data_IF_552242969938
#
_entry.id   IF_552242969938
#
_cell.length_a   1.000
_cell.length_b   1.000
_cell.length_c   1.000
_cell.angle_alpha   90.00
_cell.angle_beta   90.00
_cell.angle_gamma   90.00
#
_symmetry.space_group_name_H-M   'P 1'
#
loop_
_entity.id
_entity.type
_entity.pdbx_description
1 polymer ?
#
# COMPACT_ATOMS: atom_id res chain seq x y z
N UNK A 1 -22.03 -5.26 -7.85
CA UNK A 1 -21.80 -5.19 -10.17
C UNK A 1 -20.15 -5.13 -10.55
N UNK A 2 -19.07 -5.17 -9.48
CA UNK A 2 -17.93 -5.42 -10.02
C UNK A 2 -17.35 -6.51 -10.18
N UNK A 3 -18.34 -8.01 -9.55
CA UNK A 3 -17.45 -8.97 -9.82
C UNK A 3 -17.35 -9.55 -11.67
N UNK A 4 -17.77 -8.60 -12.18
CA UNK A 4 -17.57 -8.57 -14.13
C UNK A 4 -15.87 -8.85 -13.97
N UNK A 5 -15.50 -8.33 -12.94
CA UNK A 5 -14.05 -8.14 -13.35
C UNK A 5 -13.01 -9.27 -13.54
N UNK A 6 -13.06 -10.13 -12.81
CA UNK A 6 -12.83 -11.75 -13.02
C UNK A 6 -13.29 -12.17 -14.19
N UNK A 7 -14.46 -12.33 -14.92
CA UNK A 7 -14.59 -12.52 -16.14
C UNK A 7 -14.40 -11.99 -17.08
N UNK A 8 -14.00 -10.50 -17.10
CA UNK A 8 -13.54 -9.65 -18.41
C UNK A 8 -12.14 -10.00 -17.95
N UNK A 9 -11.26 -10.49 -17.16
CA UNK A 9 -10.03 -10.77 -17.31
C UNK A 9 -9.66 -12.21 -17.53
N UNK A 10 -10.00 -13.01 -17.24
CA UNK A 10 -10.34 -14.30 -17.35
C UNK A 10 -11.36 -14.79 -18.58
N UNK A 11 -11.94 -14.09 -19.02
CA UNK A 11 -12.49 -14.59 -20.88
C UNK A 11 -13.03 -13.09 -20.93
N UNK A 12 -12.23 -12.17 -21.60
CA UNK A 12 -12.93 -10.90 -22.57
C UNK A 12 -13.27 -11.51 -23.12
N UNK A 13 -13.61 -12.24 -24.20
CA UNK A 13 -13.92 -12.92 -25.31
C UNK A 13 -16.00 -13.40 -24.85
N UNK A 14 -15.90 -14.08 -23.98
CA UNK A 14 -17.43 -14.43 -23.48
C UNK A 14 -18.21 -12.91 -22.93
N UNK A 15 -17.34 -12.35 -22.36
CA UNK A 15 -17.49 -10.87 -21.78
C UNK A 15 -18.37 -9.95 -22.95
N UNK A 16 -17.47 -10.06 -24.08
CA UNK A 16 -18.33 -9.02 -25.27
C UNK A 16 -18.76 -9.68 -26.01
N UNK A 17 -19.25 -11.01 -25.99
CA UNK A 17 -20.28 -11.83 -26.84
C UNK A 17 -21.63 -11.21 -25.91
N UNK A 18 -21.56 -10.93 -24.85
CA UNK A 18 -22.87 -10.57 -24.08
C UNK A 18 -23.06 -9.26 -24.20
N UNK A 19 -21.81 -8.49 -24.03
CA UNK A 19 -21.85 -7.02 -24.01
C UNK A 19 -22.15 -6.34 -25.47
N UNK A 20 -21.72 -7.04 -26.59
CA UNK A 20 -21.91 -6.70 -28.11
C UNK A 20 -21.13 -5.18 -28.12
N UNK A 21 -21.70 -4.28 -28.82
CA UNK A 21 -21.12 -3.19 -29.24
C UNK A 21 -20.58 -2.08 -28.15
N UNK A 22 -21.18 -2.36 -27.08
CA UNK A 22 -20.19 -2.25 -26.05
C UNK A 22 -18.68 -2.13 -25.51
N UNK A 23 -18.13 -3.08 -25.47
CA UNK A 23 -17.10 -3.84 -26.08
C UNK A 23 -16.20 -2.60 -26.90
N UNK A 24 -16.75 -2.70 -28.05
CA UNK A 24 -16.33 -1.59 -29.20
C UNK A 24 -15.99 0.12 -28.77
N UNK A 25 -17.46 0.54 -28.03
CA UNK A 25 -17.61 2.11 -27.99
C UNK A 25 -17.09 2.53 -26.32
N UNK A 26 -16.30 1.63 -25.60
CA UNK A 26 -15.35 1.67 -24.56
C UNK A 26 -16.64 1.08 -23.70
N UNK A 27 -15.94 0.69 -22.36
CA UNK A 27 -16.36 0.57 -21.25
C UNK A 27 -17.71 1.80 -20.60
N UNK A 28 -19.04 0.84 -20.21
CA UNK A 28 -19.85 2.19 -19.38
C UNK A 28 -19.25 2.67 -18.64
N UNK A 29 -19.33 4.29 -18.27
CA UNK A 29 -18.85 4.80 -17.05
C UNK A 29 -19.43 4.47 -16.07
N UNK A 30 -20.33 3.60 -15.26
CA UNK A 30 -20.22 2.62 -14.29
C UNK A 30 -19.38 1.80 -14.09
N UNK A 31 -19.12 0.97 -15.04
CA UNK A 31 -18.03 0.11 -15.29
C UNK A 31 -16.69 0.89 -14.71
N UNK A 32 -16.26 2.04 -15.33
CA UNK A 32 -14.96 2.07 -15.19
C UNK A 32 -14.91 2.46 -13.72
N UNK A 33 -16.11 2.71 -13.28
CA UNK A 33 -16.02 3.08 -11.66
C UNK A 33 -15.21 1.28 -10.83
N UNK A 34 -16.19 0.51 -11.30
CA UNK A 34 -15.68 -0.72 -10.75
C UNK A 34 -14.13 -1.04 -11.15
N UNK A 35 -13.90 -0.61 -12.23
CA UNK A 35 -12.23 -0.56 -12.45
C UNK A 35 -11.50 -0.06 -11.65
N UNK A 36 -11.84 1.30 -10.53
CA UNK A 36 -10.95 1.74 -10.18
C UNK A 36 -11.90 1.56 -8.33
N UNK A 37 -12.41 0.94 -8.06
CA UNK A 37 -12.73 0.62 -6.67
C UNK A 37 -11.52 -0.81 -6.54
N UNK A 38 -10.71 -0.42 -5.57
CA UNK A 38 -9.52 -1.43 -5.68
C UNK A 38 -9.61 -2.07 -4.70
N UNK A 39 -10.47 -2.02 -3.89
CA UNK A 39 -10.88 -3.01 -2.57
C UNK A 39 -12.49 -3.31 -2.41
N UNK A 40 -12.74 -3.60 -3.49
CA UNK A 40 -14.33 -4.16 -2.86
C UNK A 40 -14.76 -5.00 -2.09
N UNK A 41 -15.61 -4.61 -0.90
CA UNK A 41 -15.74 -5.55 0.06
C UNK A 41 -15.06 -5.50 1.14
N UNK A 42 -13.59 -5.12 1.17
CA UNK A 42 -12.44 -5.35 1.64
C UNK A 42 -12.06 -3.96 2.79
N UNK A 43 -12.27 -4.15 3.81
CA UNK A 43 -12.26 -2.87 4.39
C UNK A 43 -10.61 -2.44 4.38
N UNK A 44 -10.10 -1.91 5.50
CA UNK A 44 -8.89 -1.54 5.97
C UNK A 44 -8.45 -2.62 7.06
N UNK A 45 -9.41 -2.62 8.34
CA UNK A 45 -9.40 -3.51 8.84
C UNK A 45 -8.49 -5.10 8.50
N UNK A 46 -9.78 -5.43 7.68
CA UNK A 46 -9.33 -6.64 6.89
C UNK A 46 -8.18 -7.04 6.28
N UNK A 47 -7.90 -5.81 5.49
CA UNK A 47 -6.25 -5.61 5.28
C UNK A 47 -4.96 -5.97 6.20
N UNK A 48 -4.83 -5.43 7.69
CA UNK A 48 -4.22 -5.45 8.37
C UNK A 48 -4.65 -7.13 9.49
N UNK A 49 -5.81 -7.71 9.54
CA UNK A 49 -5.65 -8.71 9.67
C UNK A 49 -5.09 -9.79 9.01
N UNK A 50 -5.09 -9.47 7.65
CA UNK A 50 -4.47 -10.18 6.76
C UNK A 50 -2.79 -10.28 6.77
N UNK A 51 -2.28 -8.87 7.63
CA UNK A 51 -0.81 -8.88 7.73
C UNK A 51 -0.42 -7.39 6.61
N UNK A 52 -1.01 -7.06 6.33
CA UNK A 52 -0.73 -5.33 5.29
C UNK A 52 -0.12 -4.51 6.74
N UNK A 53 0.36 -3.72 6.50
CA UNK A 53 1.39 -3.17 7.60
C UNK A 53 1.25 -1.58 6.47
N UNK A 54 1.41 -1.52 5.39
CA UNK A 54 1.98 -0.49 4.59
C UNK A 54 0.70 -0.04 3.80
N UNK A 55 -0.33 1.12 4.32
CA UNK A 55 -1.25 1.35 3.60
C UNK A 55 -1.57 2.43 2.48
N UNK A 56 -1.11 2.75 1.35
CA UNK A 56 -1.37 2.97 0.63
C UNK A 56 -2.97 4.10 0.09
N UNK A 57 -2.33 5.29 0.46
CA UNK A 57 -4.08 5.81 1.00
C UNK A 57 -4.33 6.87 -0.15
N UNK A 58 -5.11 6.95 -1.55
CA UNK A 58 -4.92 7.42 -2.24
C UNK A 58 -6.60 8.68 -2.02
N UNK A 59 -6.36 10.16 -2.02
CA UNK A 59 -7.41 10.27 -1.01
C UNK A 59 -8.36 12.26 -2.64
N UNK A 60 -9.26 12.28 -2.11
CA UNK A 60 -10.13 13.10 -2.87
C UNK A 60 -11.04 13.99 -2.52
N UNK A 61 -10.52 15.50 -2.85
CA UNK A 61 -11.08 16.41 -1.97
C UNK A 61 -12.77 16.20 -2.64
N UNK A 62 -13.76 16.34 -1.78
CA UNK A 62 -15.07 16.17 -1.72
C UNK A 62 -16.07 17.18 -0.46
N UNK A 63 -16.21 18.41 -1.72
CA UNK A 63 -16.35 19.35 -0.29
C UNK A 63 -15.69 20.39 0.31
N UNK A 64 -15.83 19.96 1.13
CA UNK A 64 -15.16 20.48 2.70
C UNK A 64 -14.64 19.17 3.67
N UNK A 65 -14.37 18.00 2.73
CA UNK A 65 -13.90 17.06 3.28
C UNK A 65 -12.97 16.52 2.56
N UNK A 66 -12.18 15.38 2.67
CA UNK A 66 -11.03 14.45 2.17
C UNK A 66 -12.01 12.55 2.38
N UNK A 67 -11.53 12.21 1.52
CA UNK A 67 -11.66 10.55 1.58
C UNK A 67 -11.00 10.12 0.63
N UNK A 68 -11.11 8.42 1.22
CA UNK A 68 -10.30 7.85 0.29
C UNK A 68 -10.95 7.43 -1.32
N UNK A 69 -10.18 7.55 -1.88
CA UNK A 69 -10.47 7.87 -3.88
C UNK A 69 -9.55 6.49 -4.46
N UNK A 70 -9.68 6.42 -5.43
CA UNK A 70 -8.79 6.45 -6.45
C UNK A 70 -9.11 6.38 -7.75
N UNK A 71 -7.85 7.33 -8.96
CA UNK A 71 -8.55 7.79 -10.12
C UNK A 71 -8.47 9.46 -9.98
N UNK A 72 -9.06 10.27 -10.73
CA UNK A 72 -9.31 11.62 -11.22
C UNK A 72 -10.05 12.12 -11.65
N UNK A 73 -10.55 12.98 -11.27
CA UNK A 73 -11.79 13.54 -12.09
C UNK A 73 -12.93 13.03 -12.00
N UNK A 74 -13.83 13.35 -13.23
CA UNK A 74 -15.25 12.56 -13.05
C UNK A 74 -15.12 11.18 -13.35
N UNK A 75 -14.47 10.08 -13.51
CA UNK A 75 -14.03 8.64 -12.91
C UNK A 75 -13.44 8.29 -11.99
N UNK A 76 -14.01 8.91 -11.13
CA UNK A 76 -12.89 8.38 -9.57
C UNK A 76 -13.75 8.00 -8.89
N UNK A 77 -13.37 6.44 -8.37
CA UNK A 77 -14.02 6.00 -7.33
C UNK A 77 -14.10 6.41 -5.80
N UNK A 78 -14.97 6.87 -5.66
CA UNK A 78 -14.80 7.57 -4.20
C UNK A 78 -15.35 6.38 -2.82
N UNK A 79 -14.67 6.33 -1.69
CA UNK A 79 -14.53 5.52 -0.89
C UNK A 79 -14.91 5.87 0.71
N UNK A 80 -14.11 5.35 1.69
CA UNK A 80 -14.56 5.30 3.18
C UNK A 80 -13.77 7.04 3.09
N UNK A 81 -14.78 7.58 3.96
CA UNK A 81 -13.85 8.86 4.87
C UNK A 81 -12.75 8.18 5.69
N UNK A 82 -12.09 9.20 5.78
CA UNK A 82 -10.87 9.31 6.69
C UNK A 82 -11.23 9.08 8.09
N UNK A 83 -12.02 9.30 8.64
CA UNK A 83 -12.48 9.30 9.77
C UNK A 83 -12.93 7.94 10.28
N UNK A 84 -13.49 7.12 9.22
CA UNK A 84 -13.78 5.81 9.32
C UNK A 84 -12.65 5.11 9.29
N UNK A 85 -11.62 5.18 8.34
CA UNK A 85 -10.26 4.66 8.56
C UNK A 85 -9.28 4.76 9.33
N UNK A 86 -8.93 5.85 10.04
CA UNK A 86 -8.04 5.88 10.54
C UNK A 86 -9.00 5.63 11.95
N UNK A 87 -10.01 4.87 12.09
CA UNK A 87 -10.91 4.56 13.38
C UNK A 87 -10.78 3.29 13.58
N UNK A 88 -10.67 2.83 12.40
CA UNK A 88 -10.26 1.19 12.36
C UNK A 88 -8.84 1.05 12.10
N UNK A 89 -7.85 1.94 12.03
CA UNK A 89 -6.34 1.59 12.40
C UNK A 89 -6.02 1.85 13.64
N UNK A 90 -6.70 2.71 14.38
CA UNK A 90 -6.25 2.94 15.78
C UNK A 90 -7.30 1.43 16.51
N UNK A 91 -8.16 1.29 16.20
CA UNK A 91 -8.79 0.26 16.87
C UNK A 91 -7.89 -0.85 16.63
N UNK A 92 -7.47 -1.18 15.54
CA UNK A 92 -6.44 -2.16 15.55
C UNK A 92 -4.85 -2.18 16.01
N UNK A 93 -4.92 -1.01 16.04
CA UNK A 93 -3.09 -0.48 17.16
C UNK A 93 -3.85 -0.66 18.46
N UNK A 94 -4.62 -0.30 18.85
CA UNK A 94 -4.96 -0.60 20.72
C UNK A 94 -4.88 -2.15 21.06
N UNK A 95 -5.90 -2.73 20.02
CA UNK A 95 -5.73 -4.52 20.04
C UNK A 95 -4.35 -5.03 19.94
N UNK A 96 -3.41 -4.42 18.72
CA UNK A 96 -2.41 -5.08 18.53
C UNK A 96 -1.12 -4.30 18.66
N UNK A 97 -0.84 -4.44 20.34
CA UNK A 97 0.35 -3.42 20.83
C UNK A 97 1.10 -3.07 20.07
N UNK A 98 2.30 -4.38 19.47
CA UNK A 98 3.42 -4.55 18.89
C UNK A 98 2.99 -4.22 17.51
N UNK A 99 2.41 -4.01 16.73
CA UNK A 99 2.05 -3.43 15.36
C UNK A 99 2.37 -2.31 15.36
N UNK A 100 2.88 -2.23 13.91
CA UNK A 100 3.12 -0.87 13.54
C UNK A 100 2.69 -0.43 12.33
N UNK A 101 2.51 0.79 11.48
CA UNK A 101 1.40 0.98 10.55
C UNK A 101 2.36 2.26 9.58
N UNK A 102 2.43 2.29 8.15
CA UNK A 102 2.86 2.87 7.68
C UNK A 102 1.29 3.85 7.03
N UNK A 103 1.10 4.70 7.06
CA UNK A 103 0.52 5.22 5.65
C UNK A 103 0.70 6.18 4.70
N UNK A 104 0.83 5.47 3.79
CA UNK A 104 1.16 6.72 2.35
C UNK A 104 -0.05 7.53 1.96
N UNK A 105 0.48 8.80 1.82
CA UNK A 105 -0.51 9.73 0.58
C UNK A 105 0.05 10.06 -0.46
N UNK A 106 0.00 9.14 -1.34
CA UNK A 106 0.71 9.74 -2.65
C UNK A 106 -0.32 10.22 -3.62
N UNK A 107 -1.13 9.96 -4.32
CA UNK A 107 -2.13 10.31 -5.37
C UNK A 107 -3.23 11.02 -4.60
N UNK A 108 -3.45 12.45 -5.06
CA UNK A 108 -4.75 12.87 -4.81
C UNK A 108 -5.76 13.55 -5.86
N UNK A 109 -6.92 13.73 -5.70
CA UNK A 109 -7.39 14.24 -6.57
C UNK A 109 -8.70 15.89 -5.93
N UNK A 110 -7.73 17.21 -6.09
CA UNK A 110 -8.49 18.03 -4.90
C UNK A 110 -6.97 18.84 -5.01
N UNK A 111 -7.35 20.27 -4.04
CA UNK A 111 -6.82 21.33 -3.57
C UNK A 111 -5.70 21.19 -2.63
N UNK A 112 -4.37 20.53 -3.15
CA UNK A 112 -3.14 19.41 -2.53
C UNK A 112 -3.18 20.38 -1.18
N UNK A 113 -3.02 22.21 -1.19
CA UNK A 113 -3.08 22.87 0.00
C UNK A 113 -3.78 22.37 1.08
N UNK A 114 -5.22 22.51 1.19
CA UNK A 114 -6.39 21.94 1.65
C UNK A 114 -6.77 20.57 2.47
N UNK A 115 -5.85 19.71 1.23
CA UNK A 115 -5.79 17.82 1.80
C UNK A 115 -4.63 17.71 2.68
N UNK A 116 -3.53 18.69 2.32
CA UNK A 116 -2.53 18.18 3.02
C UNK A 116 -2.69 18.37 4.66
N UNK A 117 -3.47 19.98 4.61
CA UNK A 117 -3.90 20.33 6.26
C UNK A 117 -4.80 19.62 6.45
N UNK A 118 -5.93 19.28 5.88
CA UNK A 118 -7.23 18.42 6.38
C UNK A 118 -6.45 17.01 7.07
N UNK A 119 -5.97 16.18 6.21
CA UNK A 119 -5.00 15.03 6.57
C UNK A 119 -3.90 14.89 7.58
N UNK A 120 -3.06 15.93 7.66
CA UNK A 120 -2.53 16.29 9.18
C UNK A 120 -3.34 16.61 10.00
N UNK A 121 -4.35 17.19 10.38
CA UNK A 121 -5.20 17.46 11.20
C UNK A 121 -6.18 16.01 11.86
N UNK A 122 -6.32 15.52 11.05
CA UNK A 122 -6.95 14.18 10.80
C UNK A 122 -6.50 13.08 11.80
N UNK A 123 -5.31 12.52 11.33
CA UNK A 123 -3.83 12.10 11.99
C UNK A 123 -3.91 12.41 13.37
N UNK A 124 -3.51 13.91 13.29
CA UNK A 124 -2.95 14.40 14.91
C UNK A 124 -4.55 13.86 16.02
N UNK A 125 -5.76 14.24 15.39
CA UNK A 125 -7.32 14.02 16.16
C UNK A 125 -7.31 12.34 16.31
N UNK A 126 -6.61 11.79 15.21
CA UNK A 126 -7.18 9.96 15.92
C UNK A 126 -6.10 9.49 16.51
N UNK A 127 -4.74 9.69 16.09
CA UNK A 127 -3.14 9.23 16.38
C UNK A 127 -2.64 9.66 18.23
N UNK A 128 -3.20 10.91 18.15
CA UNK A 128 -2.59 11.84 19.83
C UNK A 128 -3.62 11.74 20.89
N UNK A 129 -3.46 11.31 21.76
CA UNK A 129 -3.93 10.90 23.36
C UNK A 129 -4.33 11.96 24.00
N UNK A 130 -5.36 12.03 24.54
CA UNK A 130 -5.69 13.73 25.13
C UNK A 130 -4.57 14.08 26.22
N UNK A 131 -4.11 12.99 27.01
CA UNK A 131 -3.08 13.40 27.48
C UNK A 131 -1.40 13.65 26.71
N UNK A 132 -1.45 14.01 25.28
CA UNK A 132 -0.44 14.67 24.80
C UNK A 132 0.37 13.54 24.27
N UNK A 133 0.53 12.25 24.38
CA UNK A 133 1.18 11.33 23.66
C UNK A 133 0.54 10.97 22.37
N UNK A 134 1.42 10.31 21.30
CA UNK A 134 1.19 9.44 20.15
C UNK A 134 1.40 8.86 19.68
N UNK A 135 0.95 8.40 18.92
CA UNK A 135 1.21 6.79 18.30
C UNK A 135 1.98 7.43 16.69
N UNK A 136 1.87 8.46 16.65
CA UNK A 136 3.00 9.18 15.01
C UNK A 136 4.02 9.07 15.45
N UNK A 137 5.16 8.40 14.69
CA UNK A 137 6.31 8.33 14.27
C UNK A 137 6.75 10.07 14.39
N UNK A 138 7.35 10.76 15.16
CA UNK A 138 7.90 11.91 14.97
C UNK A 138 9.61 11.91 14.90
N UNK A 139 10.00 12.67 13.72
CA UNK A 139 11.44 12.90 13.35
C UNK A 139 11.99 14.30 12.99
N UNK A 140 12.18 15.40 14.09
CA UNK A 140 12.91 16.66 13.94
C UNK A 140 14.35 16.45 13.51
N UNK A 141 14.66 15.45 13.49
CA UNK A 141 16.11 15.62 12.98
C UNK A 141 16.45 14.44 12.20
N UNK A 142 17.04 14.90 10.75
CA UNK A 142 17.26 13.89 9.65
C UNK A 142 18.02 13.29 9.45
N UNK A 143 19.42 13.25 10.14
CA UNK A 143 20.46 12.71 10.15
C UNK A 143 20.56 11.12 11.02
N UNK A 144 19.67 11.09 12.12
CA UNK A 144 19.92 9.92 12.95
C UNK A 144 19.04 9.10 11.93
N UNK A 145 19.51 7.34 12.29
CA UNK A 145 19.26 6.58 11.62
C UNK A 145 17.40 6.23 11.86
N UNK A 146 16.86 5.27 10.82
CA UNK A 146 15.54 4.89 11.78
C UNK A 146 15.54 4.13 12.76
N UNK A 147 14.49 4.31 13.56
CA UNK A 147 14.40 3.37 14.75
C UNK A 147 13.91 2.09 15.03
N UNK A 148 14.92 1.28 15.16
CA UNK A 148 14.18 -0.38 15.08
C UNK A 148 12.72 -0.79 15.25
N UNK A 149 12.03 -1.85 14.93
CA UNK A 149 10.54 -1.71 15.32
C UNK A 149 10.54 -1.98 17.10
N UNK A 150 11.58 -2.45 17.70
CA UNK A 150 11.61 -2.19 19.33
C UNK A 150 11.22 -1.41 19.30
N UNK A 151 12.41 0.09 19.63
CA UNK A 151 12.12 1.37 19.59
C UNK A 151 10.94 2.22 19.62
N UNK A 152 10.28 1.73 18.04
CA UNK A 152 9.28 2.12 18.13
C UNK A 152 7.71 1.63 19.04
N UNK A 153 8.00 0.19 19.11
CA UNK A 153 6.83 -0.39 19.86
C UNK A 153 7.09 -0.03 20.90
N UNK A 154 8.20 0.05 22.14
CA UNK A 154 8.61 0.21 22.96
C UNK A 154 8.45 1.99 24.03
N UNK A 155 8.10 2.55 22.34
CA UNK A 155 8.12 4.43 22.83
C UNK A 155 6.48 4.82 22.39
N UNK A 156 6.22 3.42 21.81
CA UNK A 156 4.36 3.71 21.26
C UNK A 156 4.45 4.93 20.03
N UNK A 157 5.55 4.76 19.28
CA UNK A 157 5.22 5.52 18.37
C UNK A 157 5.22 4.68 16.92
N UNK A 158 4.52 4.15 16.52
CA UNK A 158 3.45 3.16 15.61
C UNK A 158 2.56 3.36 14.68
N UNK A 159 3.00 4.67 14.05
CA UNK A 159 1.91 4.87 13.06
C UNK A 159 3.62 5.94 12.44
N UNK A 160 3.70 5.51 11.13
CA UNK A 160 4.88 6.34 10.50
C UNK A 160 3.71 7.27 8.99
N UNK A 161 3.88 7.74 8.67
CA UNK A 161 3.43 9.20 8.12
C UNK A 161 3.76 9.56 6.42
N UNK A 162 3.49 9.30 5.08
CA UNK A 162 4.26 9.46 4.06
C UNK A 162 3.58 10.24 3.48
N UNK A 163 3.97 11.37 3.04
CA UNK A 163 3.49 12.36 1.85
C UNK A 163 4.32 12.00 0.69
N UNK A 164 3.85 12.07 -0.27
CA UNK A 164 4.49 12.19 -1.91
C UNK A 164 4.36 13.88 -1.97
N UNK A 165 3.53 13.82 -2.84
CA UNK A 165 3.22 15.21 -3.45
C UNK A 165 2.59 16.01 -2.65
N UNK A 166 2.07 15.77 -1.24
CA UNK A 166 1.37 16.68 -0.52
C UNK A 166 2.13 17.24 0.32
N UNK A 167 3.66 16.96 0.53
CA UNK A 167 4.95 17.03 1.46
C UNK A 167 5.26 18.41 2.09
N UNK A 168 4.84 19.12 0.51
CA UNK A 168 5.55 20.48 0.28
C UNK A 168 4.03 21.26 0.37
N UNK A 169 2.78 20.82 0.23
CA UNK A 169 1.91 21.69 -0.10
C UNK A 169 0.89 22.17 1.50
N UNK A 170 1.77 22.80 2.67
CA UNK A 170 1.14 23.05 3.61
C UNK A 170 0.41 24.57 3.52
N UNK A 171 1.09 25.63 2.69
CA UNK A 171 0.66 26.91 2.27
C UNK A 171 0.80 27.68 3.51
N UNK A 172 0.27 28.01 4.56
CA UNK A 172 0.64 28.85 5.75
C UNK A 172 0.92 28.22 6.73
N UNK A 173 0.09 26.64 6.77
CA UNK A 173 0.17 25.93 7.80
C UNK A 173 1.83 25.52 7.87
N UNK A 174 2.20 25.35 9.45
CA UNK A 174 3.22 24.19 10.00
C UNK A 174 3.07 22.91 9.53
N UNK A 175 3.75 22.36 8.69
CA UNK A 175 4.23 20.86 8.55
C UNK A 175 4.46 20.43 9.62
N UNK A 176 4.00 19.30 10.12
CA UNK A 176 4.01 18.45 11.41
C UNK A 176 5.55 17.57 11.09
N UNK A 177 6.65 17.36 12.15
CA UNK A 177 7.56 16.92 12.35
C UNK A 177 7.47 14.84 11.90
N UNK A 178 5.80 14.48 12.10
CA UNK A 178 5.61 13.24 11.93
C UNK A 178 5.27 12.93 10.48
N UNK A 179 5.29 14.07 9.95
CA UNK A 179 5.00 13.58 8.42
C UNK A 179 6.22 13.81 7.82
N UNK A 180 6.85 12.40 6.81
CA UNK A 180 7.78 11.92 6.61
C UNK A 180 7.60 12.27 4.56
N UNK A 181 8.74 12.47 3.97
CA UNK A 181 8.58 13.12 2.22
C UNK A 181 8.80 11.33 1.74
N UNK A 182 8.17 10.69 1.32
CA UNK A 182 8.01 9.33 0.86
C UNK A 182 9.60 8.71 -0.14
N UNK A 183 9.51 10.16 -1.26
CA UNK A 183 10.43 10.29 -2.08
C UNK A 183 12.07 10.61 -1.40
N UNK A 184 12.06 11.16 -0.11
CA UNK A 184 14.04 11.52 0.71
C UNK A 184 13.49 10.40 1.06
N UNK A 185 12.76 9.72 1.97
CA UNK A 185 12.96 9.06 3.36
C UNK A 185 12.43 7.41 2.75
N UNK A 186 11.97 6.64 2.21
CA UNK A 186 11.93 5.67 1.73
C UNK A 186 12.31 4.91 0.12
N UNK A 187 12.66 3.59 0.19
CA UNK A 187 13.14 3.23 -0.93
C UNK A 187 12.20 1.96 -0.85
N UNK A 188 11.27 2.14 -2.14
CA UNK A 188 10.18 1.33 -2.69
C UNK A 188 11.12 -0.27 -3.47
N UNK A 189 10.50 -0.99 -3.56
CA UNK A 189 11.03 -2.62 -4.56
C UNK A 189 10.61 -2.28 -5.99
N UNK A 190 10.61 -0.77 -6.17
CA UNK A 190 9.58 -0.40 -7.37
C UNK A 190 9.83 -0.97 -8.86
N UNK A 191 10.02 -2.11 -8.72
CA UNK A 191 9.09 -2.74 -10.56
C UNK A 191 8.15 -2.83 -10.39
N UNK A 192 6.90 -2.36 -10.23
CA UNK A 192 5.46 -2.64 -10.35
C UNK A 192 5.39 -3.92 -10.95
N UNK A 193 4.60 -4.90 -10.40
CA UNK A 193 4.51 -6.30 -10.54
C UNK A 193 3.60 -6.65 -11.89
N UNK A 194 3.56 -5.00 -12.92
CA UNK A 194 2.71 -5.11 -14.32
C UNK A 194 4.00 -6.03 -14.80
N UNK A 195 4.99 -6.00 -14.53
CA UNK A 195 6.39 -6.94 -15.47
C UNK A 195 6.29 -8.19 -15.07
N UNK A 196 6.10 -8.95 -13.76
CA UNK A 196 6.13 -10.07 -13.40
C UNK A 196 4.74 -10.72 -13.30
N UNK A 197 4.21 -10.67 -14.77
CA UNK A 197 2.61 -11.09 -14.90
C UNK A 197 2.84 -13.13 -14.73
N UNK A 198 3.40 -13.80 -14.18
CA UNK A 198 3.40 -14.74 -13.80
C UNK A 198 3.10 -15.30 -12.23
N UNK A 199 2.89 -16.22 -11.82
CA UNK A 199 3.46 -16.96 -10.49
C UNK A 199 5.21 -16.85 -10.35
N UNK A 200 5.55 -16.94 -11.46
CA UNK A 200 7.11 -17.36 -11.47
C UNK A 200 8.09 -16.30 -11.37
N UNK A 201 7.39 -15.11 -12.09
CA UNK A 201 8.50 -14.32 -12.44
C UNK A 201 8.14 -13.03 -11.00
N UNK A 202 6.73 -13.44 -10.49
CA UNK A 202 6.22 -12.53 -9.33
C UNK A 202 7.33 -12.80 -7.89
N UNK A 203 7.38 -14.11 -8.24
CA UNK A 203 8.45 -15.20 -7.16
C UNK A 203 10.30 -14.59 -7.36
N UNK A 204 9.98 -14.71 -8.16
CA UNK A 204 11.98 -13.83 -9.04
C UNK A 204 12.12 -12.57 -8.88
N UNK A 205 10.56 -11.30 -8.77
CA UNK A 205 10.86 -10.42 -8.78
C UNK A 205 11.40 -10.38 -6.99
N UNK A 206 10.49 -10.99 -6.06
CA UNK A 206 10.82 -10.66 -4.87
C UNK A 206 12.41 -11.18 -4.33
N UNK A 207 12.81 -12.37 -4.59
CA UNK A 207 13.71 -12.64 -4.48
C UNK A 207 15.27 -11.58 -4.92
N UNK A 208 15.09 -11.37 -6.34
CA UNK A 208 15.52 -10.41 -6.73
C UNK A 208 15.69 -9.12 -5.85
N UNK A 209 15.12 -8.48 -5.21
CA UNK A 209 15.01 -7.81 -4.53
C UNK A 209 15.46 -7.63 -2.60
N UNK A 210 15.34 -8.96 -2.38
CA UNK A 210 15.68 -9.43 -1.32
C UNK A 210 17.09 -9.43 -1.05
N UNK A 211 17.57 -10.42 -2.36
CA UNK A 211 19.44 -10.19 -2.97
C UNK A 211 19.96 -9.14 -3.09
N UNK A 212 19.70 -7.77 -3.49
CA UNK A 212 19.99 -6.81 -4.14
C UNK A 212 19.94 -5.98 -2.43
N UNK A 213 19.22 -6.30 -1.47
CA UNK A 213 19.00 -5.24 -0.37
C UNK A 213 20.38 -4.13 0.60
N UNK A 214 21.35 -5.49 0.55
CA UNK A 214 22.91 -4.54 0.90
C UNK A 214 23.10 -3.14 -0.25
N UNK A 215 22.78 -4.00 -1.27
CA UNK A 215 23.22 -2.77 -2.47
C UNK A 215 22.21 -1.30 -2.42
N UNK A 216 20.81 -1.54 -2.01
CA UNK A 216 20.50 -0.84 -1.50
C UNK A 216 20.78 0.03 -0.58
N UNK A 217 20.92 -0.57 0.45
CA UNK A 217 21.61 0.02 1.85
C UNK A 217 22.75 1.00 1.36
N UNK A 218 23.70 0.20 0.63
CA UNK A 218 24.96 0.81 0.10
C UNK A 218 24.86 2.20 -0.87
N UNK A 219 23.82 1.89 -1.61
CA UNK A 219 23.17 2.93 -2.17
C UNK A 219 22.93 4.65 -1.27
N UNK A 220 21.81 4.20 -0.71
CA UNK A 220 21.11 4.87 0.17
C UNK A 220 22.22 5.70 1.34
N UNK A 221 22.83 5.06 2.06
CA UNK A 221 23.96 5.65 3.08
C UNK A 221 24.89 6.42 2.11
N UNK A 222 25.55 6.31 1.05
CA UNK A 222 26.06 6.73 -0.05
C UNK A 222 25.63 8.06 -0.72
N UNK A 223 23.95 8.44 -1.20
CA UNK A 223 23.70 9.18 -1.85
C UNK A 223 22.87 10.22 -0.24
N UNK A 224 22.34 9.17 0.22
CA UNK A 224 21.50 10.54 1.62
C UNK A 224 22.26 10.37 2.78
N UNK A 225 23.31 9.77 2.94
CA UNK A 225 24.05 9.61 4.61
C UNK A 225 23.23 8.34 5.56
N UNK A 226 22.22 7.55 5.56
CA UNK A 226 21.79 7.03 6.18
C UNK A 226 21.24 5.76 4.77
N UNK A 227 20.37 4.89 5.65
CA UNK A 227 19.30 3.60 5.18
C UNK A 227 18.23 4.33 5.17
N UNK A 228 17.55 4.25 4.15
CA UNK A 228 15.98 5.05 3.99
C UNK A 228 15.16 3.75 4.29
N UNK A 229 13.79 4.03 4.84
CA UNK A 229 12.48 3.29 4.96
C UNK A 229 12.53 2.05 3.56
N UNK A 230 13.13 0.65 3.97
CA UNK A 230 12.82 -0.07 2.68
C UNK A 230 11.47 -1.32 3.10
N UNK A 231 10.72 -1.40 1.46
CA UNK A 231 9.59 -1.93 1.55
C UNK A 231 9.61 -2.83 0.55
N UNK A 232 8.92 -3.73 0.31
CA UNK A 232 8.14 -4.54 -0.39
C UNK A 232 7.13 -3.95 -1.04
N UNK A 233 7.36 -3.41 -2.53
CA UNK A 233 5.92 -2.94 -3.10
C UNK A 233 5.45 -4.21 -3.55
N UNK A 234 3.74 -4.80 -3.45
CA UNK A 234 3.81 -5.37 -3.87
C UNK A 234 2.34 -4.89 -5.11
N UNK A 235 2.88 -4.39 -6.06
CA UNK A 235 1.46 -3.89 -7.38
C UNK A 235 1.13 -5.03 -7.63
N UNK A 236 0.62 -5.77 -7.23
CA UNK A 236 -0.13 -6.53 -8.37
C UNK A 236 -1.79 -5.79 -9.01
N UNK A 237 -1.12 -5.27 -9.77
CA UNK A 237 -2.43 -4.32 -10.90
C UNK A 237 -2.25 -4.70 -12.41
N UNK A 238 -2.87 -4.56 -12.90
CA UNK A 238 -3.27 -4.77 -14.48
C UNK A 238 -3.03 -3.25 -14.57
N UNK A 239 -2.71 -2.59 -16.12
CA UNK A 239 -2.68 -1.04 -16.51
C UNK A 239 -4.33 -1.37 -16.91
N UNK A 240 -5.14 -0.49 -16.85
CA UNK A 240 -6.58 -0.46 -17.11
C UNK A 240 -6.57 0.42 -18.58
N UNK A 241 -5.36 1.13 -18.64
CA UNK A 241 -5.56 1.16 -20.29
C UNK A 241 -5.43 -0.44 -21.40
N UNK A 242 -4.58 -1.18 -20.64
CA UNK A 242 -4.61 -2.62 -21.19
C UNK A 242 -5.90 -3.34 -21.13
N UNK A 243 -6.86 -3.16 -19.99
CA UNK A 243 -7.87 -3.80 -19.80
C UNK A 243 -8.67 -3.23 -20.98
N UNK A 244 -8.95 -2.12 -21.19
CA UNK A 244 -9.88 -1.18 -22.09
C UNK A 244 -9.46 -1.70 -23.78
N UNK A 245 -8.23 -1.91 -24.01
CA UNK A 245 -7.48 -2.59 -25.13
C UNK A 245 -8.11 -3.78 -25.52
N UNK A 246 -7.74 -4.92 -24.39
CA UNK A 246 -8.20 -5.93 -24.33
C UNK A 246 -9.88 -6.15 -24.89
N UNK A 247 -10.96 -5.76 -23.96
CA UNK A 247 -12.02 -5.26 -24.53
C UNK A 247 -12.12 -4.47 -25.91
N UNK A 248 -11.66 -3.79 -26.36
CA UNK A 248 -12.09 -2.84 -27.72
C UNK A 248 -11.50 -4.15 -28.78
N UNK A 249 -10.25 -4.90 -28.45
CA UNK A 249 -9.92 -5.96 -29.41
C UNK A 249 -10.09 -7.13 -29.47
N UNK A 250 -11.44 -7.24 -28.43
CA UNK A 250 -12.26 -8.50 -28.00
C UNK A 250 -11.04 -9.89 -27.67
N UNK A 251 -9.53 -9.86 -27.39
CA UNK A 251 -9.11 -9.79 -27.09
C UNK A 251 -8.45 -10.59 -25.54
N UNK A 252 -8.47 -11.90 -25.12
CA UNK A 252 -8.13 -12.06 -23.47
C UNK A 252 -6.58 -11.73 -23.56
N UNK A 253 -6.16 -11.23 -22.00
CA UNK A 253 -5.42 -11.03 -21.70
C UNK A 253 -4.37 -12.92 -21.44
N UNK A 254 -3.33 -12.63 -22.35
CA UNK A 254 -2.58 -13.97 -22.42
C UNK A 254 -2.42 -14.02 -20.89
N UNK A 255 -2.07 -13.62 -19.94
CA UNK A 255 -1.80 -13.81 -18.35
C UNK A 255 -2.76 -13.89 -17.51
N UNK A 256 -2.58 -14.81 -16.11
CA UNK A 256 -3.36 -14.87 -15.61
C UNK A 256 -3.58 -13.56 -14.87
N UNK A 257 -5.01 -13.49 -14.37
CA UNK A 257 -5.53 -12.54 -13.58
C UNK A 257 -5.16 -12.21 -12.10
N UNK A 258 -4.93 -11.15 -11.73
CA UNK A 258 -4.49 -10.69 -10.65
C UNK A 258 -4.40 -11.70 -9.67
N UNK A 259 -5.97 -11.70 -9.48
CA UNK A 259 -6.11 -12.91 -8.07
C UNK A 259 -6.16 -14.28 -8.74
N UNK A 260 -5.77 -14.69 -9.94
CA UNK A 260 -5.62 -16.08 -10.23
C UNK A 260 -3.84 -16.40 -10.37
N UNK A 261 -3.27 -15.51 -10.57
CA UNK A 261 -2.02 -15.26 -10.23
C UNK A 261 -1.57 -15.29 -8.75
N UNK A 262 -1.76 -14.05 -7.81
CA UNK A 262 -2.18 -14.35 -5.94
C UNK A 262 -2.25 -15.57 -5.65
N UNK A 263 -3.46 -16.31 -6.30
CA UNK A 263 -3.47 -17.41 -5.62
C UNK A 263 -2.42 -19.01 -6.46
N UNK A 264 -2.08 -18.34 -7.16
CA UNK A 264 -1.13 -19.53 -7.71
C UNK A 264 0.48 -19.30 -7.62
N UNK A 265 0.85 -18.78 -6.50
CA UNK A 265 1.88 -18.10 -6.09
C UNK A 265 2.30 -19.40 -5.62
N UNK A 266 3.53 -19.64 -5.47
CA UNK A 266 4.26 -21.20 -5.30
C UNK A 266 4.06 -20.80 -3.30
N UNK A 267 3.35 -21.82 -2.79
CA UNK A 267 3.24 -21.15 -0.93
C UNK A 267 4.56 -21.95 -0.71
N UNK A 268 5.34 -23.06 -0.67
CA UNK A 268 6.70 -23.35 -0.18
C UNK A 268 8.27 -22.28 -0.60
N UNK A 269 7.88 -22.19 -1.63
CA UNK A 269 8.80 -20.70 -2.28
C UNK A 269 8.68 -19.64 -1.07
N UNK A 270 7.24 -19.36 -0.97
CA UNK A 270 6.88 -18.03 -0.21
C UNK A 270 7.32 -18.41 1.55
N UNK A 271 6.99 -19.35 1.93
CA UNK A 271 7.58 -19.61 2.86
C UNK A 271 8.94 -19.78 3.33
N UNK A 272 10.28 -19.84 2.24
CA UNK A 272 11.32 -19.59 1.97
C UNK A 272 11.85 -18.48 1.94
N UNK A 273 10.93 -17.45 1.20
CA UNK A 273 11.43 -15.92 1.34
C UNK A 273 10.80 -15.29 2.83
N UNK A 274 10.42 -16.12 3.53
CA UNK A 274 9.98 -15.54 4.77
C UNK A 274 11.12 -15.62 5.44
N UNK A 275 12.01 -16.78 5.62
CA UNK A 275 12.94 -16.99 6.28
C UNK A 275 14.39 -16.24 5.75
N UNK A 276 14.29 -16.09 3.97
CA UNK A 276 15.62 -15.45 3.61
C UNK A 276 15.12 -14.00 3.86
N UNK A 277 13.82 -13.76 3.01
CA UNK A 277 14.36 -11.82 3.16
C UNK A 277 14.64 -11.38 4.46
N UNK A 278 13.71 -12.14 6.08
CA UNK A 278 14.12 -11.70 7.08
C UNK A 278 15.51 -11.13 7.39
N UNK A 279 16.32 -11.85 7.17
CA UNK A 279 17.35 -12.06 7.24
C UNK A 279 18.41 -10.73 6.89
N UNK A 280 17.99 -10.12 5.61
CA UNK A 280 18.57 -9.17 4.61
C UNK A 280 18.32 -7.77 4.80
N UNK A 281 16.88 -7.57 5.38
CA UNK A 281 16.20 -6.42 6.29
C UNK A 281 16.57 -5.94 7.20
N UNK A 282 17.67 -4.94 7.53
CA UNK A 282 17.56 -4.23 8.72
C UNK A 282 17.09 -3.64 9.42
N UNK A 283 15.84 -2.97 8.27
CA UNK A 283 14.55 -2.61 9.08
C UNK A 283 13.23 -3.34 8.40
N UNK A 284 12.20 -2.53 9.05
CA UNK A 284 10.81 -3.30 8.68
C UNK A 284 10.52 -3.30 7.57
N UNK A 285 10.52 -4.73 7.11
CA UNK A 285 9.95 -4.99 5.64
C UNK A 285 8.29 -4.64 5.90
N UNK A 286 7.13 -4.40 4.75
CA UNK A 286 6.34 -3.95 4.90
C UNK A 286 5.80 -4.47 3.52
N UNK A 287 4.33 -5.02 3.03
CA UNK A 287 3.88 -5.53 2.13
C UNK A 287 3.16 -4.37 1.53
N UNK A 288 2.82 -3.55 0.51
CA UNK A 288 1.90 -2.40 -0.03
C UNK A 288 1.52 -3.16 -1.13
N UNK A 289 -0.13 -3.07 -0.98
CA UNK A 289 -0.70 -3.66 -2.51
C UNK A 289 -1.94 -2.57 -2.78
N UNK A 290 -1.56 -2.40 -4.65
CA UNK A 290 -2.94 -1.51 -5.22
C UNK A 290 -4.13 -2.05 -5.25
N UNK A 291 -4.22 -3.21 -5.27
CA UNK A 291 -5.29 -4.51 -5.69
C UNK A 291 -5.59 -5.31 -4.68
N UNK A 292 -6.58 -5.34 -3.53
CA UNK A 292 -6.64 -6.12 -2.63
C UNK A 292 -7.34 -7.20 -2.35
N UNK A 293 -7.00 -8.68 -3.25
CA UNK A 293 -7.72 -9.63 -3.16
C UNK A 293 -7.42 -10.96 -2.18
N UNK A 294 -7.65 -11.90 -1.71
CA UNK A 294 -7.16 -13.17 -1.74
C UNK A 294 -6.31 -13.44 -2.24
N UNK A 295 -4.73 -13.97 -1.16
CA UNK A 295 -3.70 -13.96 -1.78
C UNK A 295 -2.93 -14.84 -1.24
N UNK A 296 -2.03 -15.76 -1.00
CA UNK A 296 -0.96 -16.61 -0.67
C UNK A 296 -0.11 -15.58 -0.20
N UNK A 297 0.04 -14.88 -0.63
CA UNK A 297 1.43 -13.71 -0.06
C UNK A 297 0.70 -12.65 1.05
N UNK A 298 -0.41 -12.77 1.37
CA UNK A 298 -0.78 -12.38 2.72
C UNK A 298 -0.42 -13.15 3.79
N UNK A 299 -0.37 -14.59 3.41
CA UNK A 299 0.14 -15.46 4.70
C UNK A 299 1.49 -14.66 4.81
N UNK A 300 2.40 -14.68 3.55
CA UNK A 300 3.66 -14.47 4.34
C UNK A 300 3.88 -13.21 4.68
N UNK A 301 3.43 -12.17 4.21
CA UNK A 301 3.46 -10.86 4.95
C UNK A 301 3.03 -10.94 6.25
N UNK A 302 2.24 -11.88 6.78
CA UNK A 302 1.87 -12.38 8.32
C UNK A 302 2.95 -12.60 8.80
N UNK A 303 3.42 -14.21 7.99
CA UNK A 303 4.60 -14.94 8.60
C UNK A 303 5.48 -13.72 9.26
N UNK A 304 5.98 -12.95 8.26
CA UNK A 304 6.88 -11.83 8.37
C UNK A 304 6.79 -11.17 9.56
N UNK A 305 5.49 -10.48 9.50
CA UNK A 305 5.38 -9.83 10.93
C UNK A 305 5.02 -10.50 11.56
N UNK A 306 4.77 -11.65 12.20
CA UNK A 306 4.89 -12.39 13.16
C UNK A 306 6.40 -12.71 14.01
N UNK A 307 7.05 -12.74 13.07
CA UNK A 307 8.95 -13.03 13.38
C UNK A 307 9.04 -11.83 13.67
N UNK A 308 8.45 -10.25 12.92
CA UNK A 308 9.51 -9.33 13.31
C UNK A 308 8.94 -8.61 15.41
N UNK A 309 7.42 -9.48 15.10
CA UNK A 309 6.91 -9.29 16.84
C UNK A 309 7.74 -9.95 17.28
N UNK A 310 8.20 -11.20 17.34
CA UNK A 310 8.58 -12.42 18.13
C UNK A 310 10.09 -11.84 18.49
N UNK A 311 10.88 -11.58 17.32
CA UNK A 311 12.15 -11.03 17.41
C UNK A 311 11.97 -9.70 18.75
N UNK A 312 11.09 -8.99 18.69
CA UNK A 312 11.11 -7.77 19.78
C UNK A 312 10.84 -8.78 20.90
N UNK A 313 9.96 -9.62 21.08
CA UNK A 313 9.69 -10.34 22.16
C UNK A 313 10.71 -11.22 22.91
N UNK A 314 12.11 -11.29 22.14
CA UNK A 314 12.97 -12.39 22.62
C UNK A 314 13.89 -11.69 22.71
N UNK A 315 14.38 -10.55 22.59
CA UNK A 315 15.50 -10.22 22.62
C UNK A 315 14.88 -9.31 24.31
N UNK A 316 14.11 -9.82 24.55
CA UNK A 316 13.77 -8.74 26.20
C UNK A 316 13.98 -9.62 27.11
N UNK A 317 14.39 -11.29 26.47
CA UNK A 317 14.65 -12.33 27.65
C UNK A 317 16.25 -12.86 28.21
#
# INVERSE_FOLDING_TARGET
>A
MCYLWEGICSDTTNVCALWGTACENGPPEWFLGCLWENNAGMDVLRQLEDGIRYLDLDTCQTGNTVVICHGMGLPRALGHSLDNVFSLIRSFLLAHPNEVVSLEFGDIDGNATFMASFIQNKLAQYFTFPNGTSLLLSRANNTQPWPTLREMIESNSRVVVWFEWLYSDFGSQKREDWIHSSQYWMTKSYDYTYNATTPQKLNESFISWCDNADNVTAYDVANFGRPKWQMVDDVVSYDPGEIVSYLQSRTSPSEICLQSQANQVNYGMLDFLADFCVQKFGYIFRLTVDYYWKSNLFEVAKKMNDWNVERVKSMGS
#
